data_IF_550447151656
#
_entry.id   IF_550447151656
#
_cell.length_a   1.000
_cell.length_b   1.000
_cell.length_c   1.000
_cell.angle_alpha   90.00
_cell.angle_beta   90.00
_cell.angle_gamma   90.00
#
_symmetry.space_group_name_H-M   'P 1'
#
loop_
_entity.id
_entity.type
_entity.pdbx_description
1 polymer ?
#
# COMPACT_ATOMS: atom_id res chain seq x y z
N UNK A 1 11.53 0.28 -23.76
CA UNK A 1 10.90 1.17 -23.43
C UNK A 1 10.70 0.94 -21.79
N UNK A 2 10.85 1.66 -20.98
CA UNK A 2 10.30 1.35 -19.28
C UNK A 2 9.24 2.30 -19.13
N UNK A 3 7.86 1.13 -18.65
CA UNK A 3 6.31 1.57 -18.53
C UNK A 3 6.46 1.22 -17.17
N UNK A 4 5.59 2.56 -16.50
CA UNK A 4 5.27 1.95 -14.94
C UNK A 4 3.80 2.34 -14.44
N UNK A 5 3.48 1.30 -14.39
CA UNK A 5 2.25 1.19 -13.55
C UNK A 5 2.46 1.47 -12.12
N UNK A 6 1.26 2.19 -11.86
CA UNK A 6 0.72 2.52 -10.79
C UNK A 6 -0.18 1.35 -10.02
N UNK A 7 -0.32 1.06 -8.56
CA UNK A 7 -1.15 0.03 -7.94
C UNK A 7 -2.16 0.84 -7.95
N UNK A 8 -3.91 0.17 -8.10
CA UNK A 8 -4.57 1.10 -8.03
C UNK A 8 -4.85 1.23 -6.44
N UNK A 9 -5.41 1.99 -5.35
CA UNK A 9 -5.62 2.33 -4.65
C UNK A 9 -7.23 2.30 -4.12
N UNK A 10 -8.11 1.64 -3.39
CA UNK A 10 -9.19 1.14 -3.50
C UNK A 10 -9.39 2.66 -2.39
N UNK A 11 -10.36 3.63 -2.55
CA UNK A 11 -10.55 4.98 -1.87
C UNK A 11 -11.04 4.45 -0.56
N UNK A 12 -12.06 3.33 -0.30
CA UNK A 12 -12.85 2.85 0.23
C UNK A 12 -12.05 1.93 1.63
N UNK A 13 -10.26 1.34 1.05
CA UNK A 13 -9.99 0.80 2.11
C UNK A 13 -9.11 1.84 2.87
N UNK A 14 -8.39 3.16 1.93
CA UNK A 14 -8.21 3.97 2.69
C UNK A 14 -8.79 4.77 3.60
N UNK A 15 -10.03 4.58 3.69
CA UNK A 15 -11.32 5.41 4.57
C UNK A 15 -11.09 4.56 5.66
N UNK A 16 -10.86 3.07 5.92
CA UNK A 16 -11.09 2.37 6.90
C UNK A 16 -9.57 2.31 7.47
N UNK A 17 -8.98 2.23 7.25
CA UNK A 17 -7.16 2.08 7.86
C UNK A 17 -7.23 3.77 8.41
N UNK A 18 -8.08 5.05 7.90
CA UNK A 18 -7.54 5.88 8.13
C UNK A 18 -8.42 6.43 9.43
N UNK A 19 -9.94 5.73 9.39
CA UNK A 19 -11.00 5.99 10.34
C UNK A 19 -9.82 4.85 11.92
N UNK A 20 -9.66 3.99 11.17
CA UNK A 20 -9.39 2.97 12.39
C UNK A 20 -7.99 3.57 13.27
N UNK A 21 -7.01 4.12 13.06
CA UNK A 21 -5.31 5.03 13.13
C UNK A 21 -6.24 6.18 13.84
N UNK A 22 -7.26 6.85 13.57
CA UNK A 22 -8.05 8.07 14.73
C UNK A 22 -8.85 7.61 15.42
N UNK A 23 -9.11 6.44 16.10
CA UNK A 23 -9.82 5.91 17.02
C UNK A 23 -9.36 6.63 18.18
N UNK A 24 -7.71 5.88 18.43
CA UNK A 24 -6.98 6.37 19.63
C UNK A 24 -6.77 8.12 19.84
N UNK A 25 -7.65 8.75 18.74
CA UNK A 25 -7.44 10.21 19.10
C UNK A 25 -9.35 10.62 19.97
N UNK A 26 -10.25 9.96 20.04
CA UNK A 26 -11.23 10.11 20.73
C UNK A 26 -10.75 10.22 22.56
N UNK A 27 -10.10 9.14 23.08
CA UNK A 27 -9.81 9.79 24.67
C UNK A 27 -8.76 10.70 24.93
N UNK A 28 -8.39 11.40 23.73
CA UNK A 28 -7.44 12.50 23.93
C UNK A 28 -8.21 13.81 24.21
N UNK A 29 -9.64 14.16 23.66
CA UNK A 29 -10.81 15.26 23.82
C UNK A 29 -11.13 15.20 25.63
N UNK A 30 -10.94 13.95 26.18
CA UNK A 30 -11.46 13.79 27.14
C UNK A 30 -10.48 13.68 28.38
N UNK A 31 -9.50 13.10 28.22
CA UNK A 31 -8.44 13.15 29.26
C UNK A 31 -7.28 14.23 29.10
N UNK A 32 -7.45 14.82 27.99
CA UNK A 32 -6.37 15.93 27.51
C UNK A 32 -5.41 16.23 26.25
N UNK A 33 -5.19 17.04 26.28
CA UNK A 33 -4.10 17.33 24.60
C UNK A 33 -2.72 16.78 25.07
N UNK A 34 -2.64 15.75 24.43
CA UNK A 34 -1.44 15.20 24.73
C UNK A 34 -0.53 15.60 23.49
N UNK A 35 0.09 16.17 22.59
CA UNK A 35 0.96 16.27 21.20
C UNK A 35 2.03 15.23 21.20
N UNK A 36 2.10 14.54 22.08
CA UNK A 36 3.47 13.41 21.64
C UNK A 36 2.44 12.27 21.00
N UNK A 37 1.31 11.99 21.38
CA UNK A 37 0.25 10.94 21.16
C UNK A 37 -0.46 11.45 19.68
N UNK A 38 -1.03 12.53 19.50
CA UNK A 38 -0.81 13.11 18.36
C UNK A 38 0.26 12.59 17.47
N UNK A 39 1.13 13.21 17.55
CA UNK A 39 2.39 12.87 16.48
C UNK A 39 2.93 11.79 16.07
N UNK A 40 2.56 10.60 17.03
CA UNK A 40 2.70 9.06 17.01
C UNK A 40 1.87 8.79 15.66
N UNK A 41 0.26 9.36 16.09
CA UNK A 41 -1.20 8.72 15.35
C UNK A 41 -0.64 9.44 13.48
N UNK A 42 -0.25 10.82 13.81
CA UNK A 42 -0.29 11.26 12.64
C UNK A 42 0.89 10.49 11.67
N UNK A 43 2.49 10.34 12.59
CA UNK A 43 3.61 9.69 11.63
C UNK A 43 3.12 8.51 11.58
N UNK A 44 2.31 7.09 12.19
CA UNK A 44 1.71 6.14 11.72
C UNK A 44 1.02 6.40 10.55
N UNK A 45 -0.36 7.31 10.39
CA UNK A 45 -1.22 7.45 9.20
C UNK A 45 -0.22 8.00 8.34
N UNK A 46 0.71 8.45 8.11
CA UNK A 46 1.83 8.99 7.23
C UNK A 46 2.15 8.10 6.70
N UNK A 47 2.88 7.11 7.41
CA UNK A 47 3.84 5.85 7.18
C UNK A 47 3.16 5.15 6.17
N UNK A 48 1.88 4.46 7.34
CA UNK A 48 1.07 3.62 6.06
C UNK A 48 0.19 4.11 4.73
N UNK A 49 -0.05 5.37 4.79
CA UNK A 49 -0.29 6.32 3.34
C UNK A 49 0.95 5.80 2.45
N UNK A 50 1.69 6.24 3.13
CA UNK A 50 3.24 6.04 1.98
C UNK A 50 3.24 4.30 1.62
N UNK A 51 3.29 3.88 1.92
CA UNK A 51 3.35 2.42 2.07
C UNK A 51 2.13 1.85 1.14
N UNK A 52 0.97 2.50 0.97
CA UNK A 52 -0.37 2.20 -0.05
C UNK A 52 0.50 2.84 -1.11
N UNK A 53 0.63 4.08 -1.24
CA UNK A 53 0.43 4.30 -3.03
C UNK A 53 1.92 4.23 -3.38
N UNK A 54 3.09 3.59 -2.05
CA UNK A 54 4.32 3.22 -2.84
C UNK A 54 4.28 1.97 -3.99
N UNK A 55 3.44 1.72 -3.86
CA UNK A 55 3.35 0.22 -4.78
C UNK A 55 3.45 0.82 -6.48
N UNK A 56 4.39 0.06 -6.96
CA UNK A 56 4.59 0.39 -8.75
C UNK A 56 5.48 -0.71 -9.14
N UNK A 57 4.61 -0.64 -10.59
CA UNK A 57 4.60 -2.55 -11.17
C UNK A 57 5.79 -1.69 -12.58
N UNK A 58 6.70 -2.11 -12.90
CA UNK A 58 8.09 -1.60 -13.80
C UNK A 58 8.16 -2.58 -14.76
N UNK A 59 7.93 -2.01 -16.05
CA UNK A 59 8.54 -3.10 -17.07
C UNK A 59 9.79 -2.70 -17.63
N UNK A 60 10.38 -3.63 -17.62
CA UNK A 60 11.82 -2.48 -17.96
C UNK A 60 12.10 -4.12 -19.13
N UNK A 61 11.90 -3.83 -20.01
CA UNK A 61 12.56 -5.30 -21.03
C UNK A 61 11.83 -6.34 -21.22
N UNK A 62 12.89 -7.41 -20.67
CA UNK A 62 12.10 -8.60 -20.41
C UNK A 62 12.19 -8.98 -18.64
N UNK A 63 12.04 -7.67 -18.12
CA UNK A 63 12.15 -7.89 -16.11
C UNK A 63 10.59 -7.14 -16.39
N UNK A 64 10.08 -7.92 -14.93
CA UNK A 64 9.25 -7.26 -14.12
C UNK A 64 9.45 -6.79 -12.78
N UNK A 65 9.89 -5.65 -12.60
CA UNK A 65 10.12 -5.33 -11.10
C UNK A 65 8.76 -4.71 -10.44
N UNK A 66 8.41 -5.55 -9.61
CA UNK A 66 7.48 -5.04 -8.43
C UNK A 66 7.88 -4.32 -7.26
N UNK A 67 7.58 -3.48 -6.79
CA UNK A 67 8.42 -2.34 -6.02
C UNK A 67 7.05 -2.36 -4.96
N UNK A 68 7.11 -2.58 -4.10
CA UNK A 68 5.98 -2.40 -2.98
C UNK A 68 7.11 -1.37 -2.02
N UNK A 69 6.37 0.35 -2.26
CA UNK A 69 6.89 1.21 -1.52
C UNK A 69 7.98 1.45 -1.47
N UNK A 70 8.71 1.31 -0.42
CA UNK A 70 10.08 1.58 0.00
C UNK A 70 10.79 0.68 0.70
N UNK A 71 10.33 -0.34 0.55
CA UNK A 71 10.84 -1.44 1.96
C UNK A 71 10.78 -3.15 0.81
N UNK A 72 10.19 -2.97 -0.24
CA UNK A 72 10.56 -4.60 -1.43
C UNK A 72 10.25 -3.93 -2.97
N UNK A 73 11.60 -4.79 -3.11
CA UNK A 73 11.46 -4.45 -4.56
C UNK A 73 11.97 -6.04 -5.07
N UNK A 74 10.90 -6.58 -5.87
CA UNK A 74 10.89 -7.75 -6.01
C UNK A 74 11.38 -8.07 -7.91
N UNK A 75 12.26 -8.62 -8.13
CA UNK A 75 12.29 -8.73 -9.84
C UNK A 75 12.19 -10.19 -10.36
N UNK A 76 11.07 -10.33 -11.63
CA UNK A 76 10.87 -11.43 -12.25
C UNK A 76 11.18 -11.52 -13.37
N UNK A 77 12.05 -12.07 -14.00
CA UNK A 77 12.05 -12.05 -15.30
C UNK A 77 10.48 -12.82 -16.28
N UNK A 78 10.29 -11.98 -17.62
CA UNK A 78 9.32 -12.09 -18.12
C UNK A 78 8.78 -13.80 -18.35
N UNK A 79 10.43 -14.21 -19.27
CA UNK A 79 10.28 -15.42 -19.80
C UNK A 79 10.35 -16.75 -18.90
N UNK A 80 10.04 -16.57 -17.42
CA UNK A 80 10.05 -17.39 -16.66
C UNK A 80 8.44 -17.09 -16.20
N UNK A 81 7.72 -16.29 -16.87
CA UNK A 81 6.22 -16.08 -16.34
C UNK A 81 5.37 -17.41 -17.02
N UNK A 82 5.25 -18.58 -16.54
CA UNK A 82 4.55 -20.00 -17.41
C UNK A 82 2.93 -19.44 -17.56
N UNK A 83 2.46 -18.96 -16.13
CA UNK A 83 0.78 -18.64 -16.52
C UNK A 83 0.42 -17.19 -15.80
N UNK A 84 -0.13 -16.75 -16.30
CA UNK A 84 -1.21 -15.77 -15.33
C UNK A 84 -2.38 -16.19 -14.96
N UNK A 85 -2.90 -15.45 -13.55
CA UNK A 85 -3.92 -16.15 -13.42
C UNK A 85 -4.73 -14.97 -12.60
N UNK A 86 -6.27 -14.70 -12.86
CA UNK A 86 -6.96 -13.86 -12.09
C UNK A 86 -7.30 -14.68 -10.53
N UNK A 87 -6.68 -13.83 -9.43
CA UNK A 87 -6.38 -14.68 -7.99
C UNK A 87 -7.26 -13.12 -7.27
N UNK A 88 -8.13 -13.37 -6.56
CA UNK A 88 -8.83 -12.38 -5.73
C UNK A 88 -8.51 -12.38 -3.78
N UNK A 89 -7.13 -13.06 -3.87
CA UNK A 89 -6.66 -13.58 -2.77
C UNK A 89 -5.71 -12.26 -2.40
N UNK A 90 -6.10 -11.79 -0.77
CA UNK A 90 -5.25 -10.37 -0.24
C UNK A 90 -3.55 -10.61 -0.40
N UNK A 91 -3.33 -12.20 -0.70
CA UNK A 91 -2.31 -12.69 -0.73
C UNK A 91 -1.13 -12.64 -2.22
N UNK A 92 -2.32 -12.59 -3.16
CA UNK A 92 -2.02 -12.93 -4.33
C UNK A 92 -0.90 -11.96 -4.95
N UNK A 93 -0.99 -10.84 -4.59
CA UNK A 93 0.53 -9.94 -4.93
C UNK A 93 -0.01 -8.84 -3.87
N UNK A 94 1.13 -7.86 -4.17
CA UNK A 94 1.04 -6.26 -3.47
C UNK A 94 -0.07 -5.64 -3.66
N UNK A 95 -0.80 -5.84 -3.32
CA UNK A 95 -1.99 -4.58 -4.00
C UNK A 95 -2.35 -4.18 -2.70
N UNK A 96 -2.69 -2.66 -2.87
CA UNK A 96 -3.54 -1.83 -1.93
C UNK A 96 -5.63 -1.39 -2.81
N UNK A 97 -5.79 -2.41 -3.55
CA UNK A 97 -7.16 -2.57 -3.38
C UNK A 97 -7.51 -4.23 -3.91
N UNK A 98 -8.66 -3.90 -3.52
CA UNK A 98 -9.73 -5.71 -3.23
C UNK A 98 -10.11 -5.98 -4.75
N UNK A 99 -10.02 -4.63 -5.67
CA UNK A 99 -11.01 -4.80 -7.05
C UNK A 99 -9.49 -5.02 -7.82
N UNK A 100 -9.54 -6.58 -7.81
CA UNK A 100 -8.37 -7.59 -8.18
C UNK A 100 -9.43 -8.46 -9.57
N UNK A 101 -8.62 -8.34 -10.70
CA UNK A 101 -8.78 -8.83 -11.75
C UNK A 101 -7.58 -9.57 -11.87
#
# INVERSE_FOLDING_TARGET
MKKVYKSKVDTWFVAVISGFTLIPMAPMLYSGFSVVLFCIVIAILCFTMALLFGIRYIIDGKDLVVKCGFLFSERFHIDDIMSIKSTHTMLSSPAASLDRL
#
